data_IF_227884423129
#
_entry.id   IF_227884423129
#
_cell.length_a   1.000
_cell.length_b   1.000
_cell.length_c   1.000
_cell.angle_alpha   90.00
_cell.angle_beta   90.00
_cell.angle_gamma   90.00
#
_symmetry.space_group_name_H-M   'P 1'
#
loop_
_entity.id
_entity.type
_entity.pdbx_description
1 polymer ?
#
# COMPACT_ATOMS: atom_id res chain seq x y z
N UNK A 1 -2.81 13.60 -8.97
CA UNK A 1 -1.82 12.51 -9.26
C UNK A 1 -0.79 13.06 -7.46
N UNK A 2 -0.83 11.95 -6.46
CA UNK A 2 0.67 12.14 -5.83
C UNK A 2 1.99 11.23 -6.16
N UNK A 3 2.91 12.41 -7.02
CA UNK A 3 3.83 11.98 -7.59
C UNK A 3 4.97 11.12 -6.85
N UNK A 4 4.95 11.42 -5.64
CA UNK A 4 6.01 10.57 -4.89
C UNK A 4 5.56 10.34 -3.44
N UNK A 5 4.46 8.98 -3.84
CA UNK A 5 3.77 8.24 -2.48
C UNK A 5 4.65 7.48 -1.84
N UNK A 6 4.79 6.88 -0.98
CA UNK A 6 5.76 5.89 0.21
C UNK A 6 4.68 5.39 0.36
N UNK A 7 5.09 3.87 1.31
CA UNK A 7 5.06 3.22 2.19
C UNK A 7 5.93 3.56 2.97
N UNK A 8 5.46 3.44 4.50
CA UNK A 8 6.21 3.69 5.67
C UNK A 8 6.80 2.39 5.94
N UNK A 9 6.24 0.95 5.41
CA UNK A 9 6.76 -0.22 6.03
C UNK A 9 6.60 -1.27 4.52
N UNK A 10 7.73 -1.31 3.79
CA UNK A 10 7.63 -2.30 2.50
C UNK A 10 7.24 -3.67 2.88
N UNK A 11 5.94 -4.05 3.74
CA UNK A 11 5.43 -5.77 4.02
C UNK A 11 4.04 -5.41 4.27
N UNK A 12 2.97 -6.38 3.81
CA UNK A 12 1.76 -6.34 3.71
C UNK A 12 1.05 -5.95 5.17
N UNK A 13 1.45 -6.73 6.06
CA UNK A 13 1.02 -6.45 7.53
C UNK A 13 0.83 -5.11 8.15
N UNK A 14 2.07 -5.13 8.50
CA UNK A 14 2.42 -3.94 8.71
C UNK A 14 1.74 -2.08 7.94
N UNK A 15 2.46 -2.67 6.38
CA UNK A 15 1.84 -1.25 5.83
C UNK A 15 0.21 -0.94 5.79
N UNK A 16 -0.55 -2.43 5.94
CA UNK A 16 -2.05 -2.48 6.09
C UNK A 16 -2.67 -1.64 7.29
N UNK A 17 -1.61 -2.33 8.54
CA UNK A 17 -1.83 -1.54 9.70
C UNK A 17 -1.84 -0.41 9.91
N UNK A 18 -0.57 0.59 9.50
CA UNK A 18 -0.84 1.75 9.13
C UNK A 18 -1.90 2.37 7.97
N UNK A 19 -2.10 2.26 7.04
CA UNK A 19 -3.03 2.37 6.37
C UNK A 19 -4.30 2.74 7.22
N UNK A 20 -5.07 1.60 8.15
CA UNK A 20 -5.86 1.71 8.81
C UNK A 20 -5.69 2.55 9.54
N UNK A 21 -4.88 2.41 10.64
CA UNK A 21 -4.78 3.59 12.10
C UNK A 21 -4.19 5.00 11.76
N UNK A 22 -3.09 4.86 10.91
CA UNK A 22 -2.40 6.31 10.52
C UNK A 22 -0.99 6.00 11.96
N UNK A 23 -0.91 4.92 12.03
CA UNK A 23 0.02 4.93 12.69
C UNK A 23 1.65 4.47 12.46
N UNK A 24 2.93 4.12 12.63
CA UNK A 24 3.90 3.46 11.85
C UNK A 24 3.44 2.06 12.73
N UNK A 25 3.97 0.96 11.94
CA UNK A 25 3.84 -0.03 12.61
C UNK A 25 4.43 -0.56 13.71
N UNK A 26 5.70 -0.27 14.10
CA UNK A 26 6.11 -0.34 15.72
C UNK A 26 4.91 0.23 16.84
N UNK A 27 4.16 1.70 16.38
CA UNK A 27 3.07 1.80 16.92
C UNK A 27 1.76 0.77 17.29
N UNK A 28 1.56 0.17 15.96
CA UNK A 28 0.59 -0.42 16.35
C UNK A 28 1.06 -1.35 16.78
N UNK A 29 2.33 -2.30 16.80
CA UNK A 29 2.86 -3.37 17.36
C UNK A 29 2.33 -4.60 15.75
N UNK A 30 2.10 -4.20 15.10
CA UNK A 30 2.16 -5.30 13.74
C UNK A 30 2.88 -4.90 12.86
N UNK A 31 4.60 -5.37 13.01
CA UNK A 31 5.82 -4.52 12.82
C UNK A 31 6.46 -5.80 11.96
N UNK A 32 5.39 -6.72 11.69
CA UNK A 32 5.68 -7.82 10.72
C UNK A 32 4.72 -8.82 10.16
N UNK A 33 4.76 -9.34 9.21
CA UNK A 33 3.31 -10.27 8.96
C UNK A 33 3.03 -11.15 10.46
N UNK A 34 1.80 -11.48 10.18
CA UNK A 34 1.39 -12.73 10.76
C UNK A 34 1.16 -12.80 12.52
N UNK A 35 1.12 -11.19 12.73
CA UNK A 35 0.77 -10.21 13.62
C UNK A 35 -0.86 -9.70 13.22
N UNK A 36 -1.85 -10.17 14.57
CA UNK A 36 -3.10 -9.60 14.68
C UNK A 36 -3.40 -8.14 14.93
N UNK A 37 -3.73 -7.24 14.37
CA UNK A 37 -3.81 -6.03 14.49
C UNK A 37 -5.32 -6.11 15.80
N UNK A 38 -4.13 -5.10 16.97
CA UNK A 38 -5.10 -5.02 18.26
C UNK A 38 -6.23 -4.17 18.62
N UNK A 39 -6.89 -4.90 18.92
CA UNK A 39 -8.58 -4.05 18.92
C UNK A 39 -8.56 -2.84 19.60
N UNK A 40 -7.77 -2.46 20.15
CA UNK A 40 -7.73 -1.06 20.63
C UNK A 40 -7.18 0.10 19.80
N UNK A 41 -6.40 -0.95 18.86
CA UNK A 41 -6.12 0.34 18.02
C UNK A 41 -7.16 1.26 17.20
N UNK A 42 -7.71 2.04 16.75
CA UNK A 42 -8.61 3.06 16.21
C UNK A 42 -8.34 2.61 14.96
N UNK A 43 -9.17 1.99 14.17
CA UNK A 43 -9.15 2.02 12.44
C UNK A 43 -10.09 3.16 11.84
N UNK A 44 -10.13 3.11 10.32
CA UNK A 44 -10.89 4.21 9.36
C UNK A 44 -12.27 3.89 9.83
N UNK A 45 -12.40 2.67 9.74
CA UNK A 45 -13.78 2.40 9.85
C UNK A 45 -14.50 2.62 11.30
N UNK A 46 -14.04 2.61 12.29
CA UNK A 46 -14.63 3.23 13.59
C UNK A 46 -14.20 4.54 14.01
N UNK A 47 -13.90 5.36 12.79
CA UNK A 47 -13.85 6.57 12.97
C UNK A 47 -14.96 7.37 12.57
N UNK A 48 -14.88 6.68 10.85
CA UNK A 48 -16.20 6.81 9.85
C UNK A 48 -17.65 6.56 10.58
N UNK A 49 -17.46 5.53 11.05
CA UNK A 49 -18.81 5.17 11.38
C UNK A 49 -19.25 6.25 12.37
N UNK A 50 -18.82 6.10 13.87
CA UNK A 50 -18.83 7.15 14.71
C UNK A 50 -19.85 8.65 14.35
N UNK A 51 -19.07 8.71 12.89
CA UNK A 51 -19.69 10.20 12.02
C UNK A 51 -21.05 9.94 10.72
N UNK A 52 -21.65 8.45 11.12
CA UNK A 52 -22.30 7.95 10.76
C UNK A 52 -22.02 7.49 8.86
N UNK A 53 -20.84 7.44 8.93
CA UNK A 53 -21.22 6.21 7.55
C UNK A 53 -20.88 5.00 7.74
N UNK A 54 -21.83 4.43 6.48
CA UNK A 54 -21.71 3.40 6.23
C UNK A 54 -20.62 2.47 5.87
N UNK A 55 -19.46 1.55 6.46
CA UNK A 55 -18.31 1.35 6.38
C UNK A 55 -18.13 -0.12 5.73
N UNK A 56 -17.25 -0.58 4.32
CA UNK A 56 -17.43 -1.27 3.57
C UNK A 56 -15.88 -1.70 3.44
N UNK A 57 -15.74 -3.00 3.16
CA UNK A 57 -13.94 -3.97 3.22
C UNK A 57 -14.60 -5.44 2.27
N UNK A 58 -14.05 -4.78 1.29
CA UNK A 58 -13.95 -6.11 0.37
C UNK A 58 -12.32 -6.25 -0.50
N UNK A 59 -12.15 -7.69 -0.28
CA UNK A 59 -10.55 -8.06 -0.41
C UNK A 59 -10.24 -8.73 0.16
N UNK A 60 -8.36 -8.75 0.36
CA UNK A 60 -7.46 -8.86 0.91
C UNK A 60 -7.57 -8.54 2.72
N UNK A 61 -7.35 -8.86 3.85
CA UNK A 61 -7.46 -8.12 5.12
C UNK A 61 -6.11 -7.81 5.47
N UNK A 62 -5.52 -9.07 5.69
CA UNK A 62 -3.96 -9.28 6.21
C UNK A 62 -3.77 -8.66 7.47
N UNK A 63 -5.03 -8.77 8.83
CA UNK A 63 -4.57 -7.85 9.70
C UNK A 63 -5.40 -8.91 11.17
N UNK A 64 -5.80 -10.11 10.43
CA UNK A 64 -6.93 -11.22 11.35
C UNK A 64 -5.60 -12.41 11.44
N UNK A 65 -6.00 -12.84 12.52
CA UNK A 65 -5.70 -14.25 13.44
C UNK A 65 -5.91 -15.90 12.37
N UNK A 66 -6.58 -15.67 11.57
CA UNK A 66 -7.68 -16.74 10.68
C UNK A 66 -7.97 -16.06 9.70
N UNK A 67 -8.37 -17.41 8.60
CA UNK A 67 -9.24 -17.06 7.48
C UNK A 67 -10.39 -18.30 8.02
N UNK A 68 -11.98 -17.91 8.47
CA UNK A 68 -12.60 -16.59 7.78
C UNK A 68 -12.41 -15.52 9.25
N UNK A 69 -11.48 -14.61 9.31
CA UNK A 69 -11.40 -13.52 10.04
C UNK A 69 -12.36 -13.26 10.73
N UNK A 70 -12.36 -13.15 12.07
CA UNK A 70 -13.20 -13.46 13.53
C UNK A 70 -13.43 -11.66 13.59
N UNK A 71 -15.12 -11.37 14.12
CA UNK A 71 -15.81 -10.30 13.40
C UNK A 71 -14.97 -8.90 14.52
N UNK A 72 -14.33 -9.41 15.42
CA UNK A 72 -14.20 -8.66 16.72
C UNK A 72 -12.66 -8.57 16.05
N UNK A 73 -11.76 -8.76 14.83
CA UNK A 73 -10.73 -8.61 14.51
C UNK A 73 -10.93 -8.11 13.33
N UNK A 74 -12.06 -7.44 12.50
CA UNK A 74 -12.24 -6.85 11.25
C UNK A 74 -12.30 -4.88 11.50
N UNK A 75 -11.59 -4.63 12.38
CA UNK A 75 -11.44 -2.92 11.96
C UNK A 75 -12.93 -2.88 12.29
N UNK A 76 -13.73 -2.46 12.93
CA UNK A 76 -15.31 -2.57 12.70
C UNK A 76 -15.26 -2.42 11.83
N UNK A 77 -15.88 -2.57 10.39
CA UNK A 77 -16.26 -2.39 8.76
C UNK A 77 -17.62 -3.09 9.27
N UNK A 78 -18.62 -2.23 9.03
CA UNK A 78 -20.23 -2.77 9.14
C UNK A 78 -20.55 -3.94 7.67
N UNK A 79 -20.04 -3.77 6.68
CA UNK A 79 -20.22 -4.42 5.49
C UNK A 79 -18.93 -5.20 5.28
N UNK A 80 -18.60 -6.79 5.14
CA UNK A 80 -17.89 -7.35 5.20
C UNK A 80 -17.79 -8.53 4.07
N UNK A 81 -16.76 -8.84 2.85
CA UNK A 81 -16.46 -9.91 2.04
C UNK A 81 -15.39 -9.69 1.93
N UNK A 82 -14.62 -10.47 2.84
CA UNK A 82 -12.93 -10.66 2.46
C UNK A 82 -12.65 -11.69 3.23
N UNK A 83 -11.25 -11.82 2.81
CA UNK A 83 -10.03 -13.36 3.49
C UNK A 83 -8.86 -12.18 4.40
N UNK A 84 -8.37 -13.18 5.26
CA UNK A 84 -7.24 -12.33 5.48
C UNK A 84 -5.63 -13.14 4.89
N UNK A 85 -5.52 -13.74 4.09
CA UNK A 85 -4.85 -14.04 3.16
C UNK A 85 -5.12 -14.82 1.83
N UNK A 86 -5.56 -13.61 1.10
CA UNK A 86 -6.55 -13.83 -0.29
C UNK A 86 -5.49 -14.84 -1.25
N UNK A 87 -4.38 -14.42 -1.03
CA UNK A 87 -2.78 -15.32 -1.73
C UNK A 87 -3.40 -16.79 -1.21
N UNK A 88 -3.60 -17.27 -0.16
CA UNK A 88 -3.46 -18.71 -0.20
C UNK A 88 -4.74 -19.32 0.41
N UNK A 89 -5.93 -18.23 0.00
CA UNK A 89 -7.40 -18.63 -0.07
C UNK A 89 -7.36 -19.00 -1.49
N UNK A 90 -6.87 -18.30 -2.46
CA UNK A 90 -7.84 -18.10 -3.62
C UNK A 90 -6.56 -17.86 -4.94
N UNK A 91 -7.27 -18.68 -6.08
CA UNK A 91 -5.82 -18.42 -7.34
C UNK A 91 -6.78 -17.42 -7.98
N UNK A 92 -5.96 -16.90 -9.34
CA UNK A 92 -6.46 -16.12 -9.95
C UNK A 92 -7.80 -15.67 -10.31
N UNK A 93 -8.29 -17.37 -10.86
CA UNK A 93 -9.97 -17.59 -11.06
C UNK A 93 -10.35 -18.97 -10.19
N UNK A 94 -10.08 -18.57 -9.02
CA UNK A 94 -10.90 -19.09 -7.99
C UNK A 94 -11.08 -18.41 -6.73
N UNK A 95 -11.47 -17.41 -6.80
CA UNK A 95 -11.76 -16.42 -6.17
C UNK A 95 -12.50 -17.07 -4.62
N UNK A 96 -12.20 -17.66 -3.69
CA UNK A 96 -12.83 -17.40 -2.52
C UNK A 96 -12.42 -16.31 -1.41
N UNK A 97 -13.63 -15.82 -0.92
CA UNK A 97 -13.64 -15.17 0.04
C UNK A 97 -15.18 -15.64 1.28
N UNK A 98 -14.82 -14.43 2.38
CA UNK A 98 -15.94 -14.84 3.77
C UNK A 98 -16.61 -13.71 3.74
N UNK A 99 -17.98 -13.95 3.86
CA UNK A 99 -18.91 -12.84 4.36
C UNK A 99 -19.25 -12.26 5.81
N UNK A 100 -20.00 -11.27 6.05
CA UNK A 100 -20.29 -11.03 7.73
C UNK A 100 -20.44 -11.99 7.94
N UNK A 101 -20.84 -13.48 8.04
CA UNK A 101 -21.49 -14.42 8.59
C UNK A 101 -20.66 -15.73 8.76
N UNK A 102 -19.13 -15.63 8.23
CA UNK A 102 -18.18 -16.36 7.88
C UNK A 102 -18.35 -17.59 6.80
N UNK A 103 -19.62 -17.31 6.08
CA UNK A 103 -19.62 -18.33 4.96
C UNK A 103 -18.97 -17.99 3.82
N UNK A 104 -18.29 -18.76 3.32
CA UNK A 104 -17.19 -19.04 2.45
C UNK A 104 -18.07 -18.33 0.70
N UNK A 105 -17.71 -17.73 -0.07
CA UNK A 105 -17.86 -17.43 -1.15
C UNK A 105 -17.23 -17.33 -2.55
N UNK A 106 -17.62 -18.66 -3.56
CA UNK A 106 -17.04 -18.69 -4.30
C UNK A 106 -17.18 -17.29 -5.64
N UNK A 107 -16.33 -16.52 -5.98
CA UNK A 107 -16.59 -15.24 -6.44
C UNK A 107 -16.54 -16.06 -8.39
N UNK A 108 -17.06 -15.66 -9.26
CA UNK A 108 -16.68 -15.84 -11.08
C UNK A 108 -15.84 -15.21 -11.48
N UNK A 109 -14.72 -15.85 -12.26
CA UNK A 109 -14.08 -14.95 -13.47
C UNK A 109 -12.52 -14.41 -12.27
N UNK A 110 -12.10 -13.70 -13.40
CA UNK A 110 -10.90 -13.59 -12.99
C UNK A 110 -10.68 -12.53 -11.70
N UNK A 111 -9.93 -12.92 -10.72
CA UNK A 111 -10.08 -12.76 -9.05
C UNK A 111 -10.12 -11.08 -8.94
N UNK A 112 -9.60 -10.12 -9.78
CA UNK A 112 -9.66 -8.77 -9.63
C UNK A 112 -10.68 -8.23 -10.36
N UNK A 113 -11.74 -8.97 -11.48
CA UNK A 113 -12.65 -8.46 -11.39
C UNK A 113 -14.17 -8.98 -10.61
N UNK A 114 -13.85 -10.30 -10.20
CA UNK A 114 -14.56 -10.90 -9.36
C UNK A 114 -14.74 -9.85 -7.67
N UNK A 115 -13.76 -9.16 -7.36
CA UNK A 115 -13.66 -8.31 -6.49
C UNK A 115 -14.47 -7.09 -6.68
N UNK A 116 -13.40 -6.23 -7.84
CA UNK A 116 -14.60 -5.07 -8.75
C UNK A 116 -16.20 -5.05 -8.98
N UNK A 117 -16.74 -6.06 -9.45
CA UNK A 117 -18.03 -6.72 -9.56
C UNK A 117 -18.82 -6.39 -8.06
N UNK A 118 -17.89 -7.29 -7.28
CA UNK A 118 -18.43 -7.41 -5.71
C UNK A 118 -19.04 -5.81 -5.05
N UNK A 119 -17.60 -4.70 -5.30
CA UNK A 119 -17.73 -3.59 -5.01
C UNK A 119 -18.56 -2.30 -5.46
N UNK A 120 -19.20 -3.02 -6.99
CA UNK A 120 -19.74 -2.32 -8.13
C UNK A 120 -20.92 -2.38 -7.53
N UNK A 121 -21.30 -4.35 -7.06
CA UNK A 121 -22.61 -4.38 -6.56
C UNK A 121 -23.16 -3.76 -5.06
N UNK A 122 -22.09 -3.49 -4.42
CA UNK A 122 -22.13 -2.68 -3.10
C UNK A 122 -22.41 -1.33 -3.68
N UNK A 123 -21.66 -0.72 -4.27
CA UNK A 123 -22.05 0.71 -4.56
C UNK A 123 -23.56 1.09 -5.20
N UNK A 124 -24.27 -0.14 -6.01
CA UNK A 124 -25.60 -0.09 -6.48
C UNK A 124 -26.64 0.06 -5.49
N UNK A 125 -26.51 -0.18 -4.35
CA UNK A 125 -27.39 -0.31 -3.20
C UNK A 125 -27.97 0.79 -3.06
N UNK A 126 -29.22 1.25 -2.84
CA UNK A 126 -29.78 2.40 -2.12
C UNK A 126 -29.52 2.21 -0.63
N UNK A 127 -28.93 3.62 -0.05
CA UNK A 127 -28.93 3.80 1.26
C UNK A 127 -29.28 5.67 1.25
N UNK A 128 -29.47 5.59 2.88
CA UNK A 128 -29.69 7.21 3.03
C UNK A 128 -28.23 7.88 3.90
N UNK A 129 -26.79 6.77 3.92
CA UNK A 129 -26.12 7.10 4.78
C UNK A 129 -24.45 7.59 3.63
N UNK A 130 -24.03 8.33 3.70
CA UNK A 130 -22.22 7.95 3.23
C UNK A 130 -22.06 6.88 3.38
N UNK A 131 -20.99 6.58 2.24
CA UNK A 131 -20.39 5.08 2.85
C UNK A 131 -18.94 5.85 2.52
N UNK A 132 -18.05 4.63 3.33
CA UNK A 132 -16.40 4.22 2.83
C UNK A 132 -16.66 2.90 2.38
N UNK A 133 -15.97 2.94 1.24
CA UNK A 133 -15.83 1.49 1.02
C UNK A 133 -14.48 1.01 0.53
N UNK A 134 -13.46 0.29 1.36
CA UNK A 134 -12.11 -0.24 1.57
C UNK A 134 -12.02 -1.60 0.21
N UNK A 135 -11.44 -1.05 -1.10
CA UNK A 135 -11.39 -2.04 -2.00
C UNK A 135 -9.95 -2.70 -1.56
N UNK A 136 -9.46 -3.97 -1.62
CA UNK A 136 -7.94 -4.14 -1.43
C UNK A 136 -8.27 -5.50 -1.78
N UNK A 137 -7.31 -5.40 -3.43
CA UNK A 137 -7.17 -6.29 -4.43
C UNK A 137 -5.61 -7.06 -3.85
N UNK A 138 -5.43 -8.40 -4.14
CA UNK A 138 -4.15 -8.88 -4.17
C UNK A 138 -3.15 -8.89 -5.23
N UNK A 139 -3.66 -8.44 -6.21
CA UNK A 139 -2.46 -7.49 -7.69
C UNK A 139 -2.47 -6.27 -7.50
N UNK A 140 -1.10 -6.73 -8.09
CA UNK A 140 0.06 -7.43 -8.91
C UNK A 140 0.77 -8.52 -7.89
N UNK A 141 0.54 -8.74 -7.27
CA UNK A 141 1.25 -9.91 -5.96
C UNK A 141 1.69 -11.08 -6.53
N UNK A 142 2.68 -11.58 -6.00
CA UNK A 142 2.73 -12.82 -6.87
C UNK A 142 2.00 -13.98 -6.28
N UNK A 143 1.48 -14.87 -7.18
CA UNK A 143 0.66 -16.04 -6.51
C UNK A 143 1.60 -16.99 -6.04
N UNK A 144 1.88 -17.30 -4.58
CA UNK A 144 2.95 -17.98 -3.57
C UNK A 144 3.47 -19.39 -3.92
N UNK A 145 2.10 -20.34 -4.12
CA UNK A 145 2.51 -21.54 -4.41
C UNK A 145 2.93 -22.01 -5.77
N UNK A 146 3.16 -20.85 -6.57
CA UNK A 146 3.68 -20.88 -8.07
C UNK A 146 4.75 -19.84 -8.64
N UNK A 147 4.87 -19.67 -7.55
CA UNK A 147 6.12 -18.21 -7.67
C UNK A 147 6.21 -17.22 -9.23
N UNK A 148 4.54 -16.84 -9.15
CA UNK A 148 4.29 -16.59 -10.44
C UNK A 148 3.34 -15.43 -10.45
N UNK A 149 3.30 -14.66 -11.79
CA UNK A 149 2.54 -13.39 -11.45
C UNK A 149 1.12 -13.50 -12.74
N UNK A 150 0.13 -14.27 -12.81
CA UNK A 150 -0.67 -14.62 -13.08
C UNK A 150 -1.89 -13.76 -13.60
N UNK A 151 -1.94 -13.20 -14.70
CA UNK A 151 -2.37 -12.09 -15.51
C UNK A 151 -3.16 -12.53 -15.78
N UNK A 152 -4.91 -12.15 -16.06
CA UNK A 152 -5.55 -12.07 -17.16
C UNK A 152 -5.03 -13.04 -18.29
N UNK A 153 -6.24 -14.12 -19.35
CA UNK A 153 -5.39 -14.72 -20.20
C UNK A 153 -5.46 -13.78 -21.43
N UNK A 154 -3.93 -13.92 -21.80
CA UNK A 154 -3.45 -13.15 -23.38
C UNK A 154 -2.95 -11.74 -23.08
N UNK A 155 -2.71 -11.60 -21.53
CA UNK A 155 -1.98 -10.31 -21.07
C UNK A 155 -0.31 -10.40 -21.46
N UNK A 156 0.01 -11.49 -21.32
CA UNK A 156 1.49 -12.07 -20.59
C UNK A 156 1.92 -11.88 -22.12
N UNK A 157 1.65 -12.43 -23.11
CA UNK A 157 1.67 -12.26 -24.26
C UNK A 157 2.08 -10.98 -24.91
N UNK A 158 0.90 -10.11 -24.62
CA UNK A 158 0.44 -9.06 -24.81
C UNK A 158 1.58 -7.82 -23.96
N UNK A 159 2.17 -7.91 -23.25
CA UNK A 159 2.97 -7.52 -22.34
C UNK A 159 4.51 -8.06 -22.30
N UNK A 160 5.19 -9.24 -23.24
CA UNK A 160 6.06 -9.47 -22.98
C UNK A 160 7.10 -8.25 -24.07
N UNK A 161 8.50 -8.43 -23.85
CA UNK A 161 8.84 -7.38 -24.14
C UNK A 161 9.16 -6.39 -23.97
N UNK A 162 8.33 -5.40 -23.46
CA UNK A 162 7.99 -4.38 -22.41
C UNK A 162 9.45 -3.64 -21.93
N UNK A 163 9.70 -2.71 -22.05
CA UNK A 163 11.01 -1.80 -20.97
C UNK A 163 10.53 -2.72 -19.71
N UNK A 164 12.27 -2.25 -19.31
CA UNK A 164 12.68 -3.06 -18.30
C UNK A 164 13.13 -2.05 -17.41
N UNK A 165 12.80 -1.95 -16.01
CA UNK A 165 13.62 -0.45 -15.61
C UNK A 165 15.08 -1.43 -15.22
N UNK A 166 16.09 -0.03 -15.37
CA UNK A 166 17.43 0.19 -15.12
C UNK A 166 17.87 -1.04 -13.93
N UNK A 167 17.27 -0.85 -12.62
CA UNK A 167 17.37 -1.67 -11.25
C UNK A 167 17.29 -3.04 -11.77
N UNK A 168 16.11 -3.83 -12.45
CA UNK A 168 15.57 -4.87 -12.63
C UNK A 168 16.58 -5.46 -13.81
N UNK A 169 16.65 -4.57 -14.94
CA UNK A 169 18.02 -4.85 -16.25
C UNK A 169 19.00 -5.36 -15.14
N UNK A 170 19.70 -4.75 -14.82
CA UNK A 170 21.26 -4.79 -14.14
C UNK A 170 21.44 -5.30 -12.51
N UNK A 171 20.89 -5.39 -11.94
CA UNK A 171 20.72 -6.36 -11.11
C UNK A 171 20.21 -7.41 -11.14
N UNK A 172 20.75 -8.67 -10.33
CA UNK A 172 20.04 -10.60 -10.44
C UNK A 172 18.88 -10.40 -9.86
N UNK A 173 17.51 -11.16 -10.06
CA UNK A 173 16.50 -11.01 -9.68
C UNK A 173 15.44 -12.14 -11.00
N UNK A 174 14.58 -11.50 -10.48
CA UNK A 174 13.62 -12.92 -11.48
C UNK A 174 12.63 -12.19 -12.07
N UNK A 175 13.03 -10.48 -12.36
CA UNK A 175 12.13 -9.52 -13.52
C UNK A 175 11.85 -10.06 -14.80
N UNK A 176 12.99 -10.48 -15.52
CA UNK A 176 12.85 -11.65 -17.08
C UNK A 176 11.80 -12.31 -16.54
N UNK A 177 11.47 -13.33 -15.71
CA UNK A 177 10.50 -14.43 -16.12
C UNK A 177 9.19 -13.40 -15.90
N UNK A 178 9.10 -12.27 -14.75
CA UNK A 178 7.60 -12.19 -14.22
C UNK A 178 7.43 -10.80 -14.56
N UNK A 179 8.15 -10.12 -14.85
CA UNK A 179 7.63 -8.44 -15.24
C UNK A 179 6.47 -8.40 -16.38
N UNK A 180 6.48 -9.16 -17.37
CA UNK A 180 5.23 -9.64 -18.57
C UNK A 180 3.69 -9.96 -17.96
N UNK A 181 3.77 -10.80 -16.88
CA UNK A 181 2.77 -11.02 -16.22
C UNK A 181 2.44 -9.99 -14.87
N UNK A 182 3.00 -9.10 -14.21
CA UNK A 182 2.78 -7.98 -14.14
C UNK A 182 2.49 -7.04 -14.33
N UNK A 183 2.86 -6.89 -15.30
CA UNK A 183 2.45 -5.80 -16.40
C UNK A 183 0.57 -6.03 -16.55
N UNK A 184 0.93 -7.36 -17.13
CA UNK A 184 -0.99 -7.51 -17.59
C UNK A 184 -1.89 -7.48 -16.31
N UNK A 185 -1.20 -7.82 -15.09
CA UNK A 185 -1.78 -7.57 -13.61
C UNK A 185 -2.49 -6.35 -13.67
N UNK A 186 -1.17 -5.28 -13.61
CA UNK A 186 -1.19 -3.84 -13.75
C UNK A 186 -2.09 -3.33 -14.46
N UNK A 187 -2.34 -3.81 -16.10
CA UNK A 187 -3.37 -3.24 -16.92
C UNK A 187 -4.64 -3.45 -16.67
N UNK A 188 -4.80 -5.02 -16.11
CA UNK A 188 -6.19 -5.57 -15.56
C UNK A 188 -6.72 -4.76 -14.58
N UNK A 189 -6.01 -4.02 -13.08
CA UNK A 189 -6.50 -3.10 -12.13
C UNK A 189 -7.06 -1.70 -13.26
N UNK A 190 -6.20 -1.17 -13.79
CA UNK A 190 -6.62 0.09 -14.77
C UNK A 190 -7.57 -0.12 -14.97
N UNK A 191 -8.22 -1.28 -15.89
CA UNK A 191 -9.51 -1.48 -16.62
C UNK A 191 -10.52 -1.57 -15.47
N UNK A 192 -10.21 -2.03 -14.50
CA UNK A 192 -10.98 -2.66 -13.40
C UNK A 192 -11.59 -1.07 -12.70
N UNK A 193 -9.69 -0.31 -12.33
CA UNK A 193 -10.62 0.97 -11.36
C UNK A 193 -11.46 1.76 -12.63
N UNK A 194 -11.38 1.90 -14.19
CA UNK A 194 -11.98 2.48 -14.93
C UNK A 194 -13.79 2.21 -14.71
N UNK A 195 -13.59 1.02 -14.78
CA UNK A 195 -15.22 0.47 -14.47
C UNK A 195 -15.59 0.63 -13.08
N UNK A 196 -15.33 1.11 -12.26
CA UNK A 196 -15.41 1.41 -10.60
C UNK A 196 -15.96 2.98 -11.07
N UNK A 197 -14.59 3.82 -11.57
CA UNK A 197 -15.46 4.98 -12.35
C UNK A 197 -17.05 5.29 -13.16
N UNK A 198 -16.95 4.23 -14.23
CA UNK A 198 -18.13 4.43 -15.06
C UNK A 198 -19.29 3.91 -14.39
N UNK A 199 -19.30 2.98 -13.10
CA UNK A 199 -20.33 2.72 -12.33
C UNK A 199 -20.55 4.13 -11.72
N UNK A 200 -19.26 4.77 -10.94
CA UNK A 200 -19.99 5.69 -10.06
C UNK A 200 -20.89 7.28 -10.95
N UNK A 201 -20.16 7.24 -11.83
CA UNK A 201 -20.77 8.40 -12.76
C UNK A 201 -22.42 8.05 -13.36
N UNK A 202 -22.55 6.29 -13.61
CA UNK A 202 -23.74 5.78 -14.46
C UNK A 202 -24.76 6.11 -13.03
N UNK A 203 -23.99 5.88 -11.75
CA UNK A 203 -25.72 5.93 -10.95
C UNK A 203 -25.27 7.80 -10.19
N UNK A 204 -24.66 8.62 -11.05
CA UNK A 204 -24.67 10.42 -10.28
C UNK A 204 -24.25 10.44 -9.19
N UNK A 205 -23.22 9.90 -8.40
CA UNK A 205 -22.40 9.45 -7.64
C UNK A 205 -21.02 9.80 -7.00
N UNK A 206 -20.39 10.17 -8.41
CA UNK A 206 -19.43 10.82 -8.59
C UNK A 206 -19.05 12.14 -7.83
N UNK A 207 -19.54 13.02 -8.08
CA UNK A 207 -19.68 14.31 -7.87
C UNK A 207 -20.01 14.64 -6.02
N UNK A 208 -20.01 13.58 -5.35
CA UNK A 208 -19.85 13.95 -3.84
C UNK A 208 -19.20 12.37 -3.72
N UNK A 209 -18.12 11.83 -4.39
CA UNK A 209 -17.34 11.06 -3.70
C UNK A 209 -16.17 11.42 -4.16
N UNK A 210 -15.27 10.90 -3.26
CA UNK A 210 -13.56 10.66 -3.79
C UNK A 210 -13.01 9.34 -3.16
N UNK A 211 -12.29 9.15 -4.88
CA UNK A 211 -11.60 8.39 -4.74
C UNK A 211 -10.26 8.62 -4.58
N UNK A 212 -9.43 7.32 -3.39
CA UNK A 212 -8.32 6.51 -3.52
C UNK A 212 -7.50 6.14 -4.07
N UNK A 213 -6.98 5.99 -4.67
CA UNK A 213 -6.27 4.44 -5.38
C UNK A 213 -4.56 5.10 -4.50
N UNK A 214 -4.14 3.76 -4.32
CA UNK A 214 -2.87 3.64 -3.62
C UNK A 214 -2.60 1.60 -3.89
N UNK A 215 -1.35 1.61 -3.39
CA UNK A 215 -0.88 0.73 -2.83
C UNK A 215 -0.05 0.16 -1.82
N UNK A 216 -0.15 -0.88 -0.97
CA UNK A 216 0.93 -1.25 0.48
C UNK A 216 1.91 -0.87 0.19
N UNK A 217 2.46 -1.46 -0.81
CA UNK A 217 4.28 -1.48 -1.05
C UNK A 217 4.09 -1.86 -2.50
N UNK A 218 5.37 -1.22 -2.94
CA UNK A 218 6.14 -2.36 -3.92
C UNK A 218 6.90 -3.44 -4.53
N UNK A 219 7.68 -3.52 -5.53
CA UNK A 219 8.09 -4.89 -5.85
C UNK A 219 9.40 -4.58 -6.42
N UNK A 220 10.17 -5.74 -5.52
CA UNK A 220 11.91 -5.55 -6.09
C UNK A 220 12.04 -6.24 -7.15
N UNK A 221 11.29 -7.52 -7.50
CA UNK A 221 11.55 -9.01 -8.14
C UNK A 221 12.90 -9.71 -7.67
N UNK A 222 13.06 -9.90 -6.25
CA UNK A 222 14.31 -10.25 -5.48
C UNK A 222 15.33 -9.53 -5.77
N UNK A 223 15.67 -7.73 -6.52
CA UNK A 223 17.03 -7.55 -7.11
C UNK A 223 17.70 -7.41 -5.83
N UNK A 224 16.95 -7.24 -5.04
CA UNK A 224 17.61 -6.46 -3.38
C UNK A 224 17.48 -6.93 -1.78
N UNK A 225 17.32 -8.10 -2.25
CA UNK A 225 17.02 -9.47 -1.34
C UNK A 225 16.57 -10.63 -1.43
N UNK A 226 16.45 -11.96 -1.01
CA UNK A 226 15.41 -12.95 -1.52
C UNK A 226 14.32 -12.73 -2.01
N UNK A 227 14.13 -12.10 -1.56
CA UNK A 227 12.49 -11.90 -1.42
C UNK A 227 12.21 -10.44 -2.12
N UNK A 228 10.79 -10.22 -2.61
CA UNK A 228 10.39 -9.13 -3.36
C UNK A 228 10.09 -7.83 -3.51
N UNK A 229 10.18 -7.93 -1.89
CA UNK A 229 9.77 -6.34 -1.20
C UNK A 229 10.98 -6.31 -0.06
N UNK A 230 10.47 -5.93 1.14
CA UNK A 230 11.18 -5.55 2.38
C UNK A 230 12.36 -5.14 2.17
N UNK A 231 12.51 -3.98 1.63
CA UNK A 231 13.98 -3.25 0.98
C UNK A 231 13.95 -1.57 1.23
N UNK A 232 14.41 -0.75 1.56
CA UNK A 232 14.17 0.44 1.89
C UNK A 232 14.34 1.16 -0.05
N UNK A 233 14.70 0.52 -0.90
CA UNK A 233 14.57 1.19 -2.17
C UNK A 233 13.69 1.41 -3.10
N UNK A 234 13.37 2.24 -3.95
CA UNK A 234 12.61 2.88 -4.49
C UNK A 234 11.68 1.71 -5.48
N UNK A 235 12.22 0.82 -5.53
CA UNK A 235 11.24 -0.38 -6.27
C UNK A 235 10.18 -0.94 -4.90
N UNK A 236 10.28 -0.78 -3.54
CA UNK A 236 9.93 -1.46 -2.37
C UNK A 236 8.92 -0.58 -1.92
N UNK A 237 9.38 0.59 -1.63
CA UNK A 237 8.87 1.37 -1.02
C UNK A 237 8.27 2.52 -2.03
N UNK A 238 8.34 3.18 -3.29
CA UNK A 238 7.84 4.07 -3.70
C UNK A 238 6.34 3.47 -4.36
N UNK A 239 5.02 4.29 -4.13
CA UNK A 239 3.64 2.86 -4.73
C UNK A 239 2.56 4.31 -5.50
N UNK A 240 2.24 3.66 -6.52
CA UNK A 240 1.21 4.78 -6.72
C UNK A 240 0.19 5.20 -6.41
N UNK A 241 -0.14 6.66 -6.57
CA UNK A 241 -1.37 6.81 -5.90
C UNK A 241 -2.00 8.14 -6.33
N UNK A 242 -2.88 8.38 -6.45
CA UNK A 242 -4.08 9.32 -7.18
C UNK A 242 -5.18 9.43 -6.50
N UNK A 243 -5.90 10.24 -6.09
CA UNK A 243 -7.30 10.95 -5.95
C UNK A 243 -7.75 11.40 -6.94
N UNK A 244 -9.12 11.26 -6.63
CA UNK A 244 -10.46 11.95 -7.61
C UNK A 244 -11.47 12.34 -6.77
N UNK A 245 -12.06 13.88 -7.04
CA UNK A 245 -13.32 13.91 -6.37
C UNK A 245 -12.74 15.53 -6.72
N UNK A 246 -14.49 15.87 -5.66
CA UNK A 246 -14.77 17.70 -6.35
C UNK A 246 -13.70 18.47 -5.10
N UNK A 247 -13.12 18.04 -4.60
CA UNK A 247 -11.89 18.78 -3.77
C UNK A 247 -10.39 18.99 -4.45
N UNK A 248 -10.38 17.89 -5.52
CA UNK A 248 -9.49 17.71 -6.61
C UNK A 248 -9.58 17.90 -7.93
N UNK A 249 -10.61 18.59 -8.45
CA UNK A 249 -11.09 19.02 -9.87
C UNK A 249 -10.37 19.64 -10.55
N UNK A 250 -9.17 21.11 -10.05
CA UNK A 250 -8.20 21.34 -11.06
C UNK A 250 -7.20 20.33 -11.34
N UNK A 251 -7.03 19.17 -10.67
CA UNK A 251 -6.51 18.42 -11.40
C UNK A 251 -4.42 18.68 -11.17
N UNK A 252 -3.54 17.62 -11.54
CA UNK A 252 -2.04 18.37 -10.84
C UNK A 252 -1.39 17.36 -10.34
N UNK A 253 -0.45 17.69 -10.33
CA UNK A 253 0.87 16.63 -9.29
C UNK A 253 1.23 17.54 -8.45
N UNK A 254 0.85 16.36 -7.01
CA UNK A 254 1.39 16.95 -6.00
C UNK A 254 2.88 16.61 -6.32
N UNK A 255 4.24 16.82 -5.94
CA UNK A 255 6.03 16.42 -6.08
C UNK A 255 5.79 16.70 -4.85
N UNK A 256 5.50 17.08 -3.27
CA UNK A 256 6.16 16.70 -2.26
C UNK A 256 6.21 15.20 -1.99
N UNK A 257 6.86 14.65 -0.67
CA UNK A 257 7.01 13.13 -0.69
C UNK A 257 5.74 13.01 0.65
N UNK A 258 4.88 11.92 -0.19
CA UNK A 258 3.45 11.86 0.69
C UNK A 258 3.72 10.34 1.38
N UNK A 259 3.74 9.93 2.19
CA UNK A 259 3.57 8.70 3.32
C UNK A 259 2.15 8.28 3.21
N UNK A 260 1.88 6.73 3.08
CA UNK A 260 0.74 5.95 3.16
C UNK A 260 0.32 6.80 4.07
N UNK A 261 0.89 6.81 5.56
CA UNK A 261 0.02 7.82 6.96
C UNK A 261 -0.63 8.96 6.20
N UNK A 262 -0.10 9.73 5.49
CA UNK A 262 -1.05 10.83 5.23
C UNK A 262 -2.53 10.99 4.63
N UNK A 263 -2.37 9.29 3.69
CA UNK A 263 -3.24 9.10 3.35
C UNK A 263 -4.55 8.68 4.36
N UNK A 264 -4.28 8.20 5.71
CA UNK A 264 -5.50 7.95 6.68
C UNK A 264 -5.77 9.45 7.17
N UNK A 265 -5.04 10.32 7.42
CA UNK A 265 -4.84 11.61 7.83
C UNK A 265 -5.94 12.74 6.89
N UNK A 266 -5.63 12.42 5.71
CA UNK A 266 -6.68 12.89 4.24
C UNK A 266 -8.00 12.26 4.39
N UNK A 267 -7.94 11.06 4.64
CA UNK A 267 -9.64 10.43 4.41
C UNK A 267 -10.19 10.92 5.55
N UNK A 268 -9.45 10.93 6.85
CA UNK A 268 -10.64 11.43 7.59
C UNK A 268 -10.95 13.26 8.18
N UNK A 269 -9.82 13.90 7.16
CA UNK A 269 -10.18 15.14 7.15
C UNK A 269 -11.12 15.44 5.98
N UNK A 270 -10.92 14.67 5.09
CA UNK A 270 -12.13 15.19 3.59
C UNK A 270 -13.91 14.45 4.52
N UNK A 271 -13.56 13.82 5.17
CA UNK A 271 -14.85 12.87 5.67
C UNK A 271 -15.34 14.53 7.30
N UNK A 272 -14.60 15.43 6.98
CA UNK A 272 -15.12 16.23 8.45
C UNK A 272 -14.61 16.06 9.58
N UNK A 273 -13.88 14.91 9.88
CA UNK A 273 -13.24 14.35 11.18
C UNK A 273 -11.95 15.24 11.96
N UNK A 274 -11.95 15.76 12.66
CA UNK A 274 -11.12 16.67 13.22
C UNK A 274 -10.01 16.30 14.32
N UNK A 275 -11.08 15.55 15.21
CA UNK A 275 -10.30 14.78 16.09
C UNK A 275 -10.18 12.96 16.47
N UNK A 276 -8.67 13.01 15.28
CA UNK A 276 -8.12 11.77 15.40
C UNK A 276 -6.48 11.47 15.71
N UNK A 277 -6.16 10.70 16.18
CA UNK A 277 -4.64 10.60 15.87
C UNK A 277 -4.06 9.88 15.23
N UNK A 278 -3.09 10.62 14.38
CA UNK A 278 -1.79 9.76 13.28
C UNK A 278 -0.82 10.24 13.25
N UNK A 279 0.59 9.73 12.82
CA UNK A 279 1.31 9.58 12.20
C UNK A 279 1.70 10.43 11.65
N UNK A 280 0.41 10.21 10.29
CA UNK A 280 0.56 11.26 9.04
C UNK A 280 -0.13 12.74 9.27
N UNK A 281 0.05 13.31 8.28
CA UNK A 281 -0.73 14.47 8.08
C UNK A 281 -2.20 15.01 6.80
N UNK A 282 -2.79 15.61 7.06
CA UNK A 282 -4.20 15.37 5.95
C UNK A 282 -2.84 16.34 4.56
N UNK A 283 -3.40 15.52 3.31
CA UNK A 283 -2.44 16.58 1.98
C UNK A 283 -3.95 17.53 1.96
N UNK A 284 -4.85 17.61 2.35
CA UNK A 284 -5.83 18.84 2.04
C UNK A 284 -4.59 20.46 1.69
N UNK A 285 -4.12 20.74 2.61
CA UNK A 285 -3.52 22.34 2.62
C UNK A 285 -2.69 22.49 1.75
N UNK A 286 -2.31 21.10 1.19
CA UNK A 286 -1.03 21.13 -0.79
C UNK A 286 -1.85 21.16 -1.49
N UNK A 287 -3.24 20.69 -1.71
CA UNK A 287 -4.22 20.68 -2.97
C UNK A 287 -4.81 22.07 -2.88
N UNK A 288 -5.08 22.60 -1.67
CA UNK A 288 -5.70 24.11 -1.51
C UNK A 288 -4.77 24.76 -1.42
N UNK A 289 -3.33 25.35 -1.80
CA UNK A 289 -2.29 25.71 -1.68
C UNK A 289 -2.34 27.14 -0.86
N UNK A 290 -2.65 26.38 0.75
CA UNK A 290 -2.55 27.26 2.21
C UNK A 290 -1.55 26.50 2.42
N UNK A 291 -0.71 27.21 2.95
CA UNK A 291 0.47 27.49 3.55
C UNK A 291 1.18 26.06 4.05
N UNK A 292 2.83 26.28 3.51
CA UNK A 292 3.50 24.83 3.29
C UNK A 292 4.42 24.70 3.67
N UNK A 293 4.70 24.85 5.41
CA UNK A 293 5.68 24.00 6.08
C UNK A 293 5.61 22.24 5.79
N UNK A 294 5.64 21.91 4.75
CA UNK A 294 5.34 20.44 4.55
C UNK A 294 6.79 19.95 4.97
N UNK A 295 6.85 19.06 5.60
CA UNK A 295 8.60 18.42 5.71
C UNK A 295 8.50 17.34 4.40
N UNK A 296 9.30 17.24 3.79
CA UNK A 296 9.60 16.32 2.90
C UNK A 296 10.38 15.63 3.02
N UNK A 297 10.12 14.79 3.94
CA UNK A 297 11.32 13.55 4.69
C UNK A 297 10.40 12.73 4.72
N UNK A 298 10.57 10.97 4.15
CA UNK A 298 9.54 9.74 4.58
C UNK A 298 10.73 8.91 5.49
N UNK A 299 9.97 8.87 6.74
CA UNK A 299 10.46 7.76 7.58
C UNK A 299 10.27 6.44 7.08
N UNK A 300 10.83 5.07 7.28
CA UNK A 300 10.59 3.98 6.97
C UNK A 300 11.02 3.10 7.89
N UNK A 301 10.11 1.91 7.89
CA UNK A 301 10.73 0.89 8.68
C UNK A 301 10.70 -0.40 7.75
N UNK A 302 11.81 -1.51 8.33
CA UNK A 302 11.99 -2.45 7.82
C UNK A 302 12.16 -3.89 8.78
N UNK A 303 11.14 -4.90 7.91
CA UNK A 303 11.51 -5.81 9.07
C UNK A 303 11.46 -7.17 8.07
N UNK A 304 11.27 -8.31 9.06
CA UNK A 304 11.52 -9.80 8.43
C UNK A 304 12.92 -9.54 7.44
N UNK A 305 13.42 -9.15 6.38
CA UNK A 305 14.62 -9.16 5.79
C UNK A 305 15.41 -8.55 6.99
N UNK A 306 15.09 -7.81 7.30
CA UNK A 306 16.09 -7.22 8.31
C UNK A 306 15.20 -6.42 9.76
N UNK A 307 15.75 -6.05 10.61
CA UNK A 307 15.32 -4.73 11.34
C UNK A 307 16.11 -3.42 10.99
N UNK A 308 15.76 -2.59 10.28
CA UNK A 308 16.22 -1.30 9.41
C UNK A 308 15.84 -0.37 9.72
N UNK A 309 16.28 0.69 9.20
CA UNK A 309 15.52 2.33 9.56
C UNK A 309 15.88 2.65 7.87
N UNK A 310 15.10 3.83 6.99
CA UNK A 310 15.16 4.62 6.33
C UNK A 310 15.11 6.21 6.35
N UNK A 311 15.68 6.76 6.11
CA UNK A 311 15.15 8.48 5.80
C UNK A 311 15.10 8.65 4.32
N UNK A 312 14.00 8.93 3.72
CA UNK A 312 14.30 9.22 2.02
C UNK A 312 13.64 10.73 1.80
N UNK A 313 14.53 11.48 1.78
CA UNK A 313 14.07 13.54 1.65
C UNK A 313 14.17 13.82 0.24
N UNK A 314 14.19 15.08 -0.47
CA UNK A 314 13.87 14.55 -2.11
C UNK A 314 14.58 14.48 -2.72
N UNK A 315 16.19 14.21 -2.18
CA UNK A 315 17.49 13.95 -3.07
C UNK A 315 18.44 12.68 -2.87
N UNK A 316 17.71 12.67 -1.06
CA UNK A 316 19.05 11.67 -0.69
C UNK A 316 18.23 10.67 0.47
N UNK A 317 18.76 9.13 0.23
CA UNK A 317 18.06 8.13 0.66
C UNK A 317 19.35 7.90 1.81
N UNK A 318 19.36 7.44 3.21
CA UNK A 318 19.58 7.16 3.78
C UNK A 318 19.38 5.99 4.49
N UNK A 319 20.11 4.59 4.58
CA UNK A 319 19.72 3.71 5.68
C UNK A 319 20.47 3.13 6.39
N UNK A 320 20.19 1.95 7.56
CA UNK A 320 20.89 1.51 8.64
C UNK A 320 20.33 0.58 9.05
N UNK A 321 20.92 -0.46 9.54
CA UNK A 321 20.13 -1.99 9.89
C UNK A 321 20.74 -2.31 11.01
N UNK A 322 19.71 -3.03 11.80
CA UNK A 322 21.00 -3.87 13.05
C UNK A 322 21.17 -5.34 12.82
N UNK A 323 21.87 -5.77 12.41
CA UNK A 323 22.67 -7.37 11.98
C UNK A 323 22.26 -8.43 13.17
N UNK A 324 22.68 -7.77 14.73
CA UNK A 324 22.22 -8.77 15.24
C UNK A 324 21.03 -8.61 15.96
N UNK A 325 20.15 -8.35 15.03
CA UNK A 325 18.98 -7.92 15.73
C UNK A 325 18.25 -9.31 14.74
N UNK A 326 16.75 -10.13 15.18
CA UNK A 326 16.26 -11.43 14.79
C UNK A 326 14.85 -10.18 14.19
N UNK A 327 14.48 -10.14 12.62
CA UNK A 327 13.63 -9.42 12.39
C UNK A 327 12.39 -9.77 12.35
N UNK A 328 12.44 -11.07 12.94
CA UNK A 328 11.21 -11.70 12.96
C UNK A 328 10.75 -11.94 14.36
N UNK A 329 11.24 -11.62 15.16
CA UNK A 329 11.12 -11.02 16.58
C UNK A 329 11.22 -10.01 17.48
N UNK A 330 12.27 -8.79 17.21
CA UNK A 330 12.49 -7.35 16.96
C UNK A 330 11.93 -6.64 16.17
N UNK A 331 11.27 -5.44 16.76
CA UNK A 331 10.78 -4.27 16.05
C UNK A 331 11.47 -3.14 15.70
N UNK A 332 12.60 -2.95 16.58
CA UNK A 332 13.82 -2.15 16.46
C UNK A 332 14.81 -2.73 17.15
N UNK A 333 15.88 -1.96 17.25
CA UNK A 333 17.02 -1.96 18.39
C UNK A 333 17.82 -0.64 18.71
N UNK A 334 18.70 -0.74 19.59
CA UNK A 334 19.53 0.71 19.89
C UNK A 334 20.91 0.48 19.31
N UNK A 335 20.73 -0.56 18.40
CA UNK A 335 22.52 -0.84 18.11
C UNK A 335 21.86 -0.79 16.23
N UNK A 336 22.55 0.36 15.15
CA UNK A 336 22.17 0.37 14.13
C UNK A 336 23.88 0.75 13.34
N UNK A 337 24.07 -0.11 12.57
CA UNK A 337 24.66 0.61 11.32
C UNK A 337 24.35 0.78 10.34
N UNK A 338 25.75 2.02 9.43
CA UNK A 338 25.01 2.67 8.31
C UNK A 338 24.99 1.18 7.35
N UNK A 339 24.05 1.24 6.23
CA UNK A 339 23.97 0.13 5.55
C UNK A 339 23.89 0.83 3.88
N UNK A 340 23.32 1.87 3.38
CA UNK A 340 23.05 2.42 2.28
C UNK A 340 23.18 4.57 2.20
N UNK A 341 23.74 5.05 1.37
CA UNK A 341 23.23 5.95 0.85
C UNK A 341 23.66 6.18 -0.26
N UNK A 342 22.12 7.28 -1.11
CA UNK A 342 21.57 7.20 -3.08
C UNK A 342 21.35 8.40 -2.90
N UNK A 343 22.38 8.96 -3.55
CA UNK A 343 21.81 10.24 -4.03
C UNK A 343 20.67 10.15 -5.51
N UNK A 344 19.57 10.26 -5.09
CA UNK A 344 18.69 9.97 -6.02
C UNK A 344 18.32 11.15 -7.32
N UNK A 345 18.97 12.16 -6.98
CA UNK A 345 19.03 12.71 -8.69
C UNK A 345 19.75 12.44 -9.07
N UNK A 346 20.70 11.67 -8.91
CA UNK A 346 22.08 11.11 -10.20
C UNK A 346 22.05 9.66 -10.31
N UNK A 347 21.37 9.08 -9.25
CA UNK A 347 20.88 7.22 -9.26
C UNK A 347 19.90 7.28 -8.78
N UNK A 348 18.67 8.09 -9.63
CA UNK A 348 17.11 7.36 -8.96
C UNK A 348 16.98 5.77 -9.32
N UNK A 349 18.00 4.83 -9.49
CA UNK A 349 17.69 3.34 -9.69
C UNK A 349 18.18 2.71 -8.30
N UNK A 350 19.57 3.61 -7.59
CA UNK A 350 20.09 3.16 -6.47
C UNK A 350 21.12 2.07 -6.87
N UNK A 351 21.64 2.06 -7.52
CA UNK A 351 22.37 1.13 -8.70
C UNK A 351 24.23 1.45 -7.45
N UNK A 352 24.33 2.65 -7.24
CA UNK A 352 25.47 3.09 -6.20
C UNK A 352 25.76 3.59 -5.36
N UNK A 353 25.78 2.31 -4.08
CA UNK A 353 26.24 3.18 -2.83
C UNK A 353 26.96 3.82 -2.44
N UNK A 354 27.18 5.06 -1.55
CA UNK A 354 27.66 5.66 -1.87
C UNK A 354 28.13 6.04 -0.29
N UNK A 355 27.85 4.80 1.05
CA UNK A 355 28.43 4.84 2.32
C UNK A 355 29.58 4.29 2.70
N UNK A 356 30.38 4.86 3.14
CA UNK A 356 31.55 4.87 3.66
C UNK A 356 32.82 5.67 2.59
N UNK A 357 31.97 6.40 1.33
CA UNK A 357 32.94 7.16 0.98
C UNK A 357 33.20 8.44 1.42
N UNK A 358 33.82 9.04 1.33
CA UNK A 358 34.54 9.55 2.35
C UNK A 358 34.10 11.36 2.06
N UNK A 359 33.93 11.54 0.34
CA UNK A 359 33.24 13.17 0.23
C UNK A 359 31.59 12.87 0.76
N UNK A 360 31.25 12.46 1.02
CA UNK A 360 29.67 11.96 1.63
C UNK A 360 30.13 11.94 3.01
N UNK A 361 30.35 12.10 3.48
CA UNK A 361 30.93 11.68 5.45
C UNK A 361 29.29 12.69 5.50
N UNK A 362 29.85 14.29 5.30
CA UNK A 362 29.12 15.29 6.14
C UNK A 362 27.41 15.13 5.55
N UNK A 363 27.14 14.89 4.31
CA UNK A 363 25.61 14.17 4.36
C UNK A 363 25.16 13.23 4.83
N UNK A 364 26.19 12.35 5.35
CA UNK A 364 26.08 10.85 6.22
C UNK A 364 25.52 11.31 7.47
N UNK A 365 26.59 12.43 7.94
CA UNK A 365 26.12 12.61 9.39
C UNK A 365 25.45 13.36 9.59
N UNK A 366 24.52 14.29 8.46
CA UNK A 366 23.36 15.17 8.45
C UNK A 366 21.79 14.06 8.51
N UNK A 367 22.41 12.85 8.44
CA UNK A 367 21.03 12.08 7.78
C UNK A 367 20.86 11.28 8.74
N UNK A 368 21.85 10.58 9.62
CA UNK A 368 21.83 10.32 10.77
C UNK A 368 21.27 10.69 12.03
#
# INVERSE_FOLDING_TARGET
HLFNSFTCQPVCGPARASLQTGKYATKTGVFRNHITLNKNQKTLAQYLNKEGYETAYIGKWHLGSSDPVKKNERGGYNYWLASNLLEFTSDSYDTIIYDKDNKKIKLPGYRIDAIVDAAIRYINQKRKKPFFLFISLIEPHHQNHTDDYPPPIGYREKYAGRWVPPDLQTLKGSAHQHLAGYFGMTKRIDEAYGRLIDSLLSLKLMDDSVLFFTSDHGNNFKTRNEEYKRSCHESSIRVPSSIIGNVFEQGGRIKNLISILDIHATILDIAGIKNFQSDGKSILPLVMKKNNKWIDEIFIQISESQVGRSLRTKKWKYSVNSPESDPWKEQGSNQYIEQFLYNLDADPYELNNLIGIKEFNTITKKLR
#
